data_IF_383572382057
#
_entry.id   IF_383572382057
#
_cell.length_a   1.000
_cell.length_b   1.000
_cell.length_c   1.000
_cell.angle_alpha   90.00
_cell.angle_beta   90.00
_cell.angle_gamma   90.00
#
_symmetry.space_group_name_H-M   'P 1'
#
loop_
_entity.id
_entity.type
_entity.pdbx_description
1 polymer ?
#
# COMPACT_ATOMS: atom_id res chain seq x y z
N UNK A 1 11.13 -33.15 -28.37
CA UNK A 1 10.02 -32.92 -28.17
C UNK A 1 10.00 -32.44 -26.76
N UNK A 2 9.92 -33.69 -26.19
CA UNK A 2 9.63 -33.63 -24.57
C UNK A 2 10.32 -32.63 -23.48
N UNK A 3 11.27 -31.87 -24.36
CA UNK A 3 11.49 -30.54 -23.61
C UNK A 3 10.62 -29.47 -23.22
N UNK A 4 10.29 -29.57 -24.24
CA UNK A 4 8.61 -28.59 -24.65
C UNK A 4 7.66 -28.96 -23.32
N UNK A 5 7.47 -29.79 -22.71
CA UNK A 5 6.17 -29.94 -21.93
C UNK A 5 7.04 -29.88 -20.03
N UNK A 6 8.24 -29.85 -20.09
CA UNK A 6 8.75 -29.39 -19.07
C UNK A 6 8.79 -28.30 -18.81
N UNK A 7 9.06 -26.92 -20.11
CA UNK A 7 9.33 -25.66 -19.82
C UNK A 7 7.81 -25.28 -19.40
N UNK A 8 6.80 -25.38 -20.10
CA UNK A 8 5.27 -24.97 -20.11
C UNK A 8 4.76 -25.53 -18.66
N UNK A 9 5.40 -26.51 -17.66
CA UNK A 9 4.88 -26.49 -16.05
C UNK A 9 5.67 -25.50 -15.38
N UNK A 10 6.93 -24.84 -16.06
CA UNK A 10 7.40 -23.94 -14.79
C UNK A 10 7.21 -22.60 -15.34
N UNK A 11 6.77 -22.50 -16.41
CA UNK A 11 5.99 -21.13 -16.96
C UNK A 11 4.42 -21.04 -15.88
N UNK A 12 3.57 -22.15 -15.60
CA UNK A 12 2.29 -22.16 -15.44
C UNK A 12 2.57 -22.06 -13.59
N UNK A 13 3.87 -22.37 -13.23
CA UNK A 13 3.97 -22.32 -11.44
C UNK A 13 4.37 -20.96 -11.45
N UNK A 14 5.02 -20.19 -12.21
CA UNK A 14 5.43 -18.45 -12.40
C UNK A 14 4.43 -17.73 -12.37
N UNK A 15 3.46 -17.99 -12.52
CA UNK A 15 2.06 -17.22 -13.15
C UNK A 15 1.01 -16.77 -11.98
N UNK A 16 1.83 -17.45 -10.78
CA UNK A 16 0.72 -17.33 -9.71
C UNK A 16 1.49 -15.75 -8.73
N UNK A 17 2.52 -15.28 -9.19
CA UNK A 17 2.61 -14.09 -8.20
C UNK A 17 2.52 -12.51 -9.05
N UNK A 18 1.77 -11.95 -8.27
CA UNK A 18 1.35 -10.69 -8.50
C UNK A 18 1.67 -9.75 -7.67
N UNK A 19 2.05 -8.14 -7.91
CA UNK A 19 2.10 -7.50 -7.50
C UNK A 19 1.49 -6.44 -8.18
N UNK A 20 0.96 -4.84 -7.24
CA UNK A 20 0.41 -3.95 -7.80
C UNK A 20 0.37 -2.64 -6.86
N UNK A 21 0.43 -1.19 -7.37
CA UNK A 21 0.87 -0.70 -6.63
C UNK A 21 -0.05 0.73 -6.54
N UNK A 22 -0.77 0.91 -5.74
CA UNK A 22 -1.77 2.10 -5.71
C UNK A 22 -1.42 3.02 -4.97
N UNK A 23 -1.34 4.18 -5.56
CA UNK A 23 -1.33 5.80 -5.53
C UNK A 23 -1.82 6.81 -5.81
N UNK A 24 -1.33 7.62 -5.11
CA UNK A 24 -2.24 9.02 -4.69
C UNK A 24 -1.87 9.96 -4.21
N UNK A 25 -2.15 11.62 -3.99
CA UNK A 25 -1.52 12.48 -3.60
C UNK A 25 -2.90 13.34 -3.52
N UNK A 26 -2.24 14.43 -2.50
CA UNK A 26 -3.15 15.96 -2.68
C UNK A 26 -2.02 16.65 -2.76
N UNK A 27 -2.07 18.30 -1.59
CA UNK A 27 -1.40 19.09 -1.83
C UNK A 27 -0.27 19.03 -0.57
N UNK A 28 -1.03 17.96 0.35
CA UNK A 28 0.05 18.19 1.58
C UNK A 28 0.98 16.66 1.68
N UNK A 29 0.24 15.90 0.97
CA UNK A 29 0.97 14.01 1.36
C UNK A 29 0.78 13.40 -0.32
N UNK A 30 1.53 12.47 -0.73
CA UNK A 30 1.74 11.67 -1.31
C UNK A 30 1.48 10.12 -0.26
N UNK A 31 0.92 8.57 -1.35
CA UNK A 31 1.14 8.05 -0.45
C UNK A 31 1.40 6.78 -1.48
N UNK A 32 1.82 5.98 -1.27
CA UNK A 32 2.28 4.63 -2.12
C UNK A 32 1.70 3.20 -1.62
N UNK A 33 0.82 1.96 -1.47
CA UNK A 33 0.45 0.87 -1.13
C UNK A 33 1.14 -0.03 -2.43
N UNK A 34 1.89 -0.92 -2.04
CA UNK A 34 2.48 -2.02 -3.25
C UNK A 34 1.60 -3.31 -2.16
N UNK A 35 0.87 -4.08 -2.99
CA UNK A 35 0.61 -5.57 -2.12
C UNK A 35 1.26 -6.21 -3.33
N UNK A 36 1.92 -7.00 -2.36
CA UNK A 36 2.30 -8.63 -2.99
C UNK A 36 2.23 -9.86 -2.70
N UNK A 37 1.47 -10.26 -3.99
CA UNK A 37 0.60 -11.57 -3.81
C UNK A 37 1.65 -12.77 -4.62
N UNK A 38 1.80 -14.01 -3.30
CA UNK A 38 3.42 -14.77 -3.65
C UNK A 38 2.95 -16.15 -2.52
N UNK A 39 2.63 -17.01 -3.09
CA UNK A 39 2.55 -18.09 -2.29
C UNK A 39 0.88 -18.28 -1.87
N UNK A 40 -0.06 -17.89 -2.33
CA UNK A 40 -1.12 -17.20 -1.49
C UNK A 40 -1.14 -17.05 -0.48
N UNK A 41 -0.23 -16.15 -0.38
CA UNK A 41 -0.38 -14.84 0.70
C UNK A 41 -0.32 -13.22 -0.09
N UNK A 42 -0.62 -12.43 1.02
CA UNK A 42 -0.75 -11.44 0.40
C UNK A 42 -0.12 -10.23 1.63
N UNK A 43 1.10 -9.54 0.94
CA UNK A 43 1.70 -8.32 1.54
C UNK A 43 1.44 -7.26 1.66
N UNK A 44 1.80 -6.25 2.28
CA UNK A 44 1.60 -4.56 2.41
C UNK A 44 2.81 -4.34 2.57
N UNK A 45 3.21 -2.83 1.60
CA UNK A 45 4.01 -1.97 1.63
C UNK A 45 3.83 -0.39 1.64
N UNK A 46 3.36 0.03 2.79
CA UNK A 46 2.46 1.82 2.89
C UNK A 46 4.08 2.87 2.70
N UNK A 47 4.03 3.85 1.76
CA UNK A 47 5.14 4.68 1.73
C UNK A 47 4.13 5.99 2.03
N UNK A 48 4.64 6.77 3.01
CA UNK A 48 4.36 7.86 2.74
C UNK A 48 5.27 9.24 3.00
N UNK A 49 4.79 10.02 1.72
CA UNK A 49 5.87 11.16 2.25
C UNK A 49 5.13 12.54 2.10
N UNK A 50 5.22 13.93 3.25
CA UNK A 50 5.34 14.60 3.19
C UNK A 50 5.02 15.62 2.62
N UNK A 51 4.51 16.53 2.24
CA UNK A 51 4.90 17.27 0.79
C UNK A 51 4.98 19.19 1.67
N UNK A 52 4.32 19.53 2.63
CA UNK A 52 4.75 20.41 3.11
C UNK A 52 5.66 20.73 3.47
N UNK A 53 5.93 22.46 4.13
CA UNK A 53 7.40 23.08 4.15
C UNK A 53 7.71 23.03 5.69
N UNK A 54 6.77 22.86 6.56
CA UNK A 54 6.80 22.21 8.04
C UNK A 54 6.93 21.17 8.65
N UNK A 55 7.99 20.34 8.33
CA UNK A 55 8.10 18.62 8.75
C UNK A 55 8.12 19.00 9.93
N UNK A 56 8.86 20.02 10.90
CA UNK A 56 8.58 20.06 12.39
C UNK A 56 7.51 20.26 12.86
N UNK A 57 6.46 20.34 12.32
CA UNK A 57 4.88 20.93 12.74
C UNK A 57 4.83 19.68 13.09
N UNK A 58 4.52 17.87 12.11
CA UNK A 58 4.53 17.18 12.19
C UNK A 58 5.32 15.92 13.18
N UNK A 59 4.81 16.34 14.52
CA UNK A 59 5.19 15.16 15.58
C UNK A 59 4.81 13.79 14.91
N UNK A 60 3.63 13.54 15.70
CA UNK A 60 3.29 12.43 15.16
C UNK A 60 1.62 12.54 14.32
N UNK A 61 1.25 11.00 13.57
CA UNK A 61 0.44 11.26 12.78
C UNK A 61 -0.49 9.90 12.97
N UNK A 62 -1.48 10.23 12.34
CA UNK A 62 -2.45 8.52 12.36
C UNK A 62 -2.78 8.52 10.82
N UNK A 63 -2.60 7.20 10.72
CA UNK A 63 -3.48 7.02 9.48
C UNK A 63 -4.26 5.95 9.31
N UNK A 64 -5.05 5.84 8.19
CA UNK A 64 -5.80 4.59 8.11
C UNK A 64 -5.75 4.17 6.60
N UNK A 65 -5.55 3.00 6.12
CA UNK A 65 -5.84 2.87 4.66
C UNK A 65 -7.12 1.71 4.75
N UNK A 66 -7.88 1.57 4.04
CA UNK A 66 -8.92 1.17 3.62
C UNK A 66 -9.37 0.92 2.01
N UNK A 67 -9.90 0.00 1.58
CA UNK A 67 -10.49 -0.66 0.22
C UNK A 67 -11.74 0.07 0.42
N UNK A 68 -11.82 0.64 -0.42
CA UNK A 68 -12.92 1.23 -0.99
C UNK A 68 -14.62 0.93 -0.64
N UNK A 69 -14.27 -0.70 -1.35
CA UNK A 69 -15.99 -1.23 -1.69
C UNK A 69 -15.83 -2.77 -1.26
N UNK A 70 -14.39 -3.38 -0.21
CA UNK A 70 -14.71 -4.55 0.20
C UNK A 70 -13.83 -4.86 1.31
N UNK A 71 -13.20 -3.75 1.80
CA UNK A 71 -12.79 -4.05 3.22
C UNK A 71 -11.50 -5.03 3.34
N UNK A 72 -11.11 -5.67 1.83
CA UNK A 72 -10.04 -6.97 1.85
C UNK A 72 -8.73 -5.94 2.70
N UNK A 73 -8.38 -4.85 2.39
CA UNK A 73 -7.46 -4.06 3.02
C UNK A 73 -7.85 -3.15 4.25
N UNK A 74 -7.40 -3.31 5.49
CA UNK A 74 -7.98 -2.02 6.64
C UNK A 74 -7.06 -2.26 7.40
N UNK A 75 -5.75 -1.39 7.41
CA UNK A 75 -4.97 -1.26 8.55
C UNK A 75 -4.98 0.36 8.57
N UNK A 76 -4.51 0.29 10.30
CA UNK A 76 -3.79 1.53 10.51
C UNK A 76 -3.02 2.02 11.47
N UNK A 77 -2.46 2.82 12.45
CA UNK A 77 -1.46 2.99 13.01
C UNK A 77 -1.60 4.60 13.60
N UNK A 78 -1.23 4.52 14.92
CA UNK A 78 -1.55 5.62 15.91
C UNK A 78 -0.29 6.08 16.15
N UNK A 79 0.74 7.45 16.26
CA UNK A 79 1.25 7.62 16.78
C UNK A 79 2.96 7.36 15.75
N UNK A 80 2.39 7.10 14.61
CA UNK A 80 3.47 7.01 13.54
C UNK A 80 4.26 8.55 13.64
N UNK A 81 5.76 8.28 13.20
CA UNK A 81 6.60 9.69 13.21
C UNK A 81 7.16 9.50 11.15
N UNK A 82 7.82 10.59 10.72
CA UNK A 82 8.68 10.87 9.92
C UNK A 82 9.99 10.46 9.89
N UNK A 83 10.43 10.28 9.20
CA UNK A 83 11.64 10.56 9.21
C UNK A 83 12.45 12.12 8.75
N UNK A 84 13.77 12.05 8.74
CA UNK A 84 14.25 13.62 8.62
C UNK A 84 13.93 13.88 7.23
N UNK A 85 13.47 13.13 6.27
CA UNK A 85 13.49 13.41 4.45
C UNK A 85 11.88 13.65 4.35
N UNK A 86 10.90 13.35 5.55
CA UNK A 86 9.67 13.27 5.39
C UNK A 86 8.71 12.16 5.05
N UNK A 87 9.85 11.05 4.90
CA UNK A 87 9.09 9.84 4.88
C UNK A 87 8.76 9.07 5.96
N UNK A 88 7.65 8.21 5.83
CA UNK A 88 7.15 6.89 6.35
C UNK A 88 7.13 5.78 5.64
N UNK A 89 7.85 4.31 5.93
CA UNK A 89 7.63 3.58 5.53
C UNK A 89 7.76 2.51 6.35
N UNK A 90 6.59 1.35 5.91
CA UNK A 90 6.21 0.20 7.02
C UNK A 90 5.83 -0.76 5.93
N UNK A 91 6.04 -2.03 6.70
CA UNK A 91 6.09 -3.56 6.07
C UNK A 91 5.16 -3.86 6.51
N UNK A 92 3.39 -4.40 6.07
CA UNK A 92 2.87 -5.06 6.96
C UNK A 92 2.39 -6.61 6.34
N UNK A 93 2.23 -7.21 7.28
CA UNK A 93 1.72 -8.62 7.41
C UNK A 93 0.18 -8.25 6.69
N UNK A 94 0.27 -8.92 5.42
CA UNK A 94 -1.42 -9.07 4.62
C UNK A 94 -2.22 -10.70 5.65
N UNK A 95 -3.28 -11.14 4.67
CA UNK A 95 -3.56 -11.97 4.87
C UNK A 95 -2.97 -13.10 4.01
N UNK A 96 -3.65 -14.77 4.33
CA UNK A 96 -3.15 -16.00 3.73
C UNK A 96 -4.24 -16.08 2.26
N UNK A 97 -5.01 -15.34 2.02
CA UNK A 97 -6.16 -15.20 0.53
C UNK A 97 -5.58 -14.00 0.13
N UNK A 98 -5.16 -13.98 -1.22
CA UNK A 98 -4.88 -12.78 -1.90
C UNK A 98 -6.11 -12.68 -2.72
N UNK A 99 -6.77 -11.48 -2.00
CA UNK A 99 -8.24 -10.44 -2.80
C UNK A 99 -8.25 -9.58 -3.17
N UNK A 100 -7.31 -9.05 -2.92
CA UNK A 100 -7.04 -7.25 -3.72
C UNK A 100 -6.82 -7.85 -5.36
N UNK A 101 -7.59 -6.87 -5.79
CA UNK A 101 -7.56 -6.51 -7.59
C UNK A 101 -6.84 -5.10 -7.96
N UNK A 102 -6.34 -5.46 -9.20
CA UNK A 102 -5.61 -4.06 -9.45
C UNK A 102 -6.67 -2.93 -9.99
N UNK A 103 -8.04 -3.27 -10.02
CA UNK A 103 -9.23 -2.54 -9.84
C UNK A 103 -9.83 -1.94 -8.55
N UNK A 104 -9.34 -2.23 -7.59
CA UNK A 104 -10.03 -1.99 -6.21
C UNK A 104 -9.03 -0.52 -6.08
N UNK A 105 -9.79 -0.48 -5.29
CA UNK A 105 -9.27 1.75 -4.95
C UNK A 105 -9.08 1.65 -3.20
N UNK A 106 -8.56 2.03 -3.07
CA UNK A 106 -7.86 2.19 -1.36
C UNK A 106 -8.30 3.97 -1.18
N UNK A 107 -8.44 4.15 -0.08
CA UNK A 107 -9.18 5.54 0.74
C UNK A 107 -7.99 5.50 1.60
N UNK A 108 -7.10 6.81 1.72
CA UNK A 108 -5.97 6.94 3.07
C UNK A 108 -7.11 8.11 3.56
N UNK A 109 -6.51 7.70 4.79
CA UNK A 109 -7.30 9.02 5.79
C UNK A 109 -5.77 9.45 6.78
N UNK A 110 -5.49 10.51 6.76
CA UNK A 110 -4.41 10.99 7.86
C UNK A 110 -5.12 12.01 9.08
N UNK A 111 -4.38 12.23 10.24
CA UNK A 111 -4.98 13.08 10.85
C UNK A 111 -3.48 13.35 11.89
N UNK A 112 -2.99 14.70 11.46
CA UNK A 112 -1.61 15.33 12.91
C UNK A 112 -2.42 16.62 13.23
N UNK A 113 -1.99 16.91 14.38
CA UNK A 113 -2.73 18.09 14.94
C UNK A 113 -3.77 18.15 15.22
N UNK A 114 -4.23 19.50 14.34
CA UNK A 114 -5.68 19.67 14.22
C UNK A 114 -6.26 19.51 12.82
N UNK A 115 -5.20 19.15 12.24
CA UNK A 115 -5.79 18.72 10.88
C UNK A 115 -5.76 17.78 9.79
N UNK A 116 -7.05 17.23 9.32
CA UNK A 116 -7.14 15.84 8.64
C UNK A 116 -7.15 16.08 7.09
N UNK A 117 -6.79 14.87 6.72
CA UNK A 117 -6.79 14.60 4.89
C UNK A 117 -7.38 13.37 4.40
N UNK A 118 -7.90 13.13 3.73
CA UNK A 118 -8.35 12.12 2.70
C UNK A 118 -8.21 12.28 1.09
N UNK A 119 -7.43 10.58 0.91
CA UNK A 119 -7.64 10.62 -0.42
C UNK A 119 -7.66 9.35 -1.29
N UNK A 120 -7.64 8.84 -2.22
CA UNK A 120 -7.94 7.83 -3.11
C UNK A 120 -6.66 7.50 -3.99
N UNK A 121 -6.34 6.27 -3.21
CA UNK A 121 -5.01 5.41 -4.21
C UNK A 121 -6.05 4.82 -5.32
N UNK A 122 -4.97 4.59 -6.22
CA UNK A 122 -5.57 4.06 -7.25
C UNK A 122 -4.03 3.37 -8.16
N UNK A 123 -4.72 2.21 -8.51
CA UNK A 123 -3.51 1.08 -9.48
C UNK A 123 -2.92 1.86 -10.35
N UNK A 124 -2.05 2.43 -11.09
CA UNK A 124 -1.32 3.17 -12.14
C UNK A 124 -0.29 1.69 -12.98
#
# INVERSE_FOLDING_TARGET
TIIFGAILLLFACQSNDNSFTFSGKNETWSAKVTVNQRGGEENYQLQLNYKGNNLEEIDTFYYKVESKNNGNIDFAAHNATLNKDGIYFNKLLGSNSPTTSKDDELVIKLQWNDSSNSFTLINK
#
